data_IF_680582812904
#
_entry.id   IF_680582812904
#
_cell.length_a   1.000
_cell.length_b   1.000
_cell.length_c   1.000
_cell.angle_alpha   90.00
_cell.angle_beta   90.00
_cell.angle_gamma   90.00
#
_symmetry.space_group_name_H-M   'P 1'
#
loop_
_entity.id
_entity.type
_entity.pdbx_description
1 polymer ?
#
# COMPACT_ATOMS: atom_id res chain seq x y z
N UNK A 1 9.97 -47.97 2.16
CA UNK A 1 10.52 -47.34 1.50
C UNK A 1 10.69 -46.18 0.53
N UNK A 2 9.46 -46.19 -0.23
CA UNK A 2 8.29 -45.51 -1.10
C UNK A 2 7.61 -44.61 0.17
N UNK A 3 6.91 -44.70 1.11
CA UNK A 3 6.23 -43.88 1.45
C UNK A 3 6.64 -42.74 2.09
N UNK A 4 8.27 -43.19 2.30
CA UNK A 4 9.13 -41.64 2.98
C UNK A 4 9.47 -41.03 1.97
N UNK A 5 9.60 -41.40 0.56
CA UNK A 5 9.69 -40.54 -0.65
C UNK A 5 8.52 -39.68 -0.52
N UNK A 6 7.26 -40.72 -1.05
CA UNK A 6 6.19 -39.69 -1.11
C UNK A 6 6.11 -38.46 0.05
N UNK A 7 6.36 -38.71 1.06
CA UNK A 7 5.95 -37.68 2.34
C UNK A 7 7.37 -37.00 2.13
N UNK A 8 8.79 -37.34 1.75
CA UNK A 8 9.30 -36.01 1.81
C UNK A 8 9.59 -35.25 0.45
N UNK A 9 8.77 -35.88 -0.71
CA UNK A 9 8.52 -35.41 -1.59
C UNK A 9 7.03 -34.16 -1.78
N UNK A 10 6.42 -34.16 -0.55
CA UNK A 10 4.89 -34.13 -0.75
C UNK A 10 5.68 -32.56 0.37
N UNK A 11 6.48 -32.82 1.34
CA UNK A 11 6.85 -31.72 2.12
C UNK A 11 7.71 -30.80 1.97
N UNK A 12 8.46 -31.29 0.78
CA UNK A 12 9.41 -30.29 0.28
C UNK A 12 8.51 -29.09 -0.72
N UNK A 13 7.25 -29.46 -1.42
CA UNK A 13 6.26 -28.76 -1.46
C UNK A 13 5.50 -28.17 -1.71
N UNK A 14 5.03 -28.37 0.08
CA UNK A 14 4.51 -27.75 1.02
C UNK A 14 5.67 -26.46 1.42
N UNK A 15 6.95 -26.88 1.69
CA UNK A 15 8.02 -25.97 1.72
C UNK A 15 8.03 -24.79 1.18
N UNK A 16 7.86 -24.91 -0.03
CA UNK A 16 7.99 -23.67 -1.40
C UNK A 16 7.03 -23.07 -1.62
N UNK A 17 6.29 -22.38 -0.81
CA UNK A 17 5.79 -21.02 -0.37
C UNK A 17 6.31 -20.42 0.37
N UNK A 18 6.85 -19.61 -1.56
CA UNK A 18 7.78 -18.16 -0.52
C UNK A 18 6.42 -16.91 -0.07
N UNK A 19 6.91 -16.34 0.71
CA UNK A 19 5.73 -14.94 1.07
C UNK A 19 6.04 -13.91 0.01
N UNK A 20 4.89 -13.61 -0.94
CA UNK A 20 5.20 -12.85 -1.94
C UNK A 20 4.84 -11.54 -1.31
N UNK A 21 5.36 -9.86 -1.61
CA UNK A 21 5.25 -9.09 -1.30
C UNK A 21 4.39 -7.96 -2.26
N UNK A 22 2.73 -8.11 -2.60
CA UNK A 22 2.21 -7.46 -2.88
C UNK A 22 1.96 -5.86 -2.28
N UNK A 23 2.76 -4.87 -3.08
CA UNK A 23 2.59 -3.67 -2.64
C UNK A 23 1.69 -2.91 -3.28
N UNK A 24 0.66 -1.94 -2.92
CA UNK A 24 -0.27 -1.04 -3.31
C UNK A 24 0.11 0.32 -3.18
N UNK A 25 -0.62 1.11 -3.87
CA UNK A 25 -0.47 3.05 -4.01
C UNK A 25 -2.05 3.57 -3.88
N UNK A 26 -2.29 3.33 -2.48
CA UNK A 26 -3.09 4.55 -2.31
C UNK A 26 -2.87 6.20 -2.75
N UNK A 27 -3.43 7.18 -3.54
CA UNK A 27 -3.21 8.18 -3.88
C UNK A 27 -4.55 9.19 -3.10
N UNK A 28 -3.89 10.54 -2.40
CA UNK A 28 -4.51 11.14 -1.70
C UNK A 28 -5.34 12.18 -2.50
N UNK A 29 -5.17 12.39 -3.95
CA UNK A 29 -5.98 13.00 -5.33
C UNK A 29 -7.08 12.18 -5.24
N UNK A 30 -6.95 11.11 -5.03
CA UNK A 30 -8.57 10.01 -5.59
C UNK A 30 -9.74 10.49 -4.93
N UNK A 31 -9.37 11.04 -3.97
CA UNK A 31 -11.08 11.88 -3.13
C UNK A 31 -11.43 12.88 -3.92
N UNK A 32 -10.64 13.42 -4.82
CA UNK A 32 -11.68 14.32 -5.64
C UNK A 32 -11.80 13.87 -6.94
N UNK A 33 -12.00 12.69 -7.34
CA UNK A 33 -12.53 12.04 -8.78
C UNK A 33 -14.12 12.30 -8.53
N UNK A 34 -14.73 12.73 -9.52
CA UNK A 34 -16.17 12.80 -9.68
C UNK A 34 -17.05 11.05 -9.51
N UNK A 35 -18.04 11.33 -8.92
CA UNK A 35 -19.10 9.76 -8.47
C UNK A 35 -19.12 9.49 -9.89
N UNK A 36 -18.59 8.03 -10.15
CA UNK A 36 -18.74 6.92 -8.83
C UNK A 36 -17.57 6.89 -8.63
N UNK A 37 -16.19 7.04 -8.97
CA UNK A 37 -14.51 6.54 -9.34
C UNK A 37 -14.26 7.74 -7.90
N UNK A 38 -15.05 8.16 -6.86
CA UNK A 38 -14.54 8.63 -5.73
C UNK A 38 -14.13 7.53 -5.07
N UNK A 39 -12.67 8.12 -4.57
CA UNK A 39 -12.05 6.72 -3.97
C UNK A 39 -11.20 6.93 -2.34
N UNK A 40 -11.75 6.63 -1.44
CA UNK A 40 -10.74 7.32 -0.01
C UNK A 40 -10.35 5.32 0.72
N UNK A 41 -9.84 5.93 1.55
CA UNK A 41 -9.20 4.64 2.50
C UNK A 41 -9.76 3.04 2.66
N UNK A 42 -11.16 3.96 3.04
CA UNK A 42 -11.91 2.71 3.27
C UNK A 42 -12.48 1.81 2.22
N UNK A 43 -12.36 2.67 0.72
CA UNK A 43 -12.11 1.07 -0.61
C UNK A 43 -11.22 0.44 -0.81
N UNK A 44 -10.13 0.85 0.20
CA UNK A 44 -8.77 -0.41 -0.13
C UNK A 44 -9.04 -1.31 0.49
N UNK A 45 -9.43 -2.73 -0.78
CA UNK A 45 -9.93 -4.27 0.38
C UNK A 45 -8.23 -4.73 0.73
N UNK A 46 -7.83 -5.66 1.82
CA UNK A 46 -6.80 -5.32 2.14
C UNK A 46 -6.33 -6.43 2.10
N UNK A 47 -7.16 -7.30 1.31
CA UNK A 47 -6.83 -9.01 1.11
C UNK A 47 -6.41 -8.72 -0.44
N UNK A 48 -5.96 -7.60 -1.04
CA UNK A 48 -5.42 -7.28 -2.29
C UNK A 48 -3.67 -7.17 -2.12
N UNK A 49 -3.39 -6.37 -0.98
CA UNK A 49 -2.25 -6.13 -1.18
C UNK A 49 -1.60 -6.75 0.46
N UNK A 50 0.12 -7.00 0.27
CA UNK A 50 0.49 -7.40 2.05
C UNK A 50 1.14 -6.09 2.17
N UNK A 51 1.36 -4.94 1.44
CA UNK A 51 1.51 -3.78 2.39
C UNK A 51 0.60 -2.22 0.91
N UNK A 52 0.49 -1.53 1.72
CA UNK A 52 -0.35 -0.18 1.37
C UNK A 52 0.40 0.82 1.54
N UNK A 53 0.57 1.53 0.42
CA UNK A 53 1.12 3.09 0.51
C UNK A 53 0.55 3.98 0.43
N UNK A 54 0.73 4.98 1.29
CA UNK A 54 -0.63 6.54 1.47
C UNK A 54 0.78 7.15 0.32
N UNK A 55 0.29 7.92 -0.89
CA UNK A 55 1.01 8.96 -1.44
C UNK A 55 0.48 9.75 -2.09
N UNK A 56 0.88 11.01 -1.65
CA UNK A 56 2.06 11.47 -1.34
C UNK A 56 2.38 12.15 0.10
N UNK A 57 3.37 12.44 0.35
CA UNK A 57 3.57 13.12 1.64
C UNK A 57 4.85 14.51 0.51
N UNK A 58 4.45 15.75 0.98
CA UNK A 58 5.74 16.75 0.72
C UNK A 58 6.85 16.69 1.46
N UNK A 59 7.87 17.08 0.88
CA UNK A 59 8.87 17.83 1.82
C UNK A 59 8.90 19.39 1.82
N UNK A 60 8.64 19.85 2.86
CA UNK A 60 8.37 21.05 3.30
C UNK A 60 10.15 21.82 3.55
N UNK A 61 10.01 23.12 3.47
CA UNK A 61 11.15 23.87 4.40
C UNK A 61 11.98 23.33 5.33
N UNK A 62 13.10 23.01 5.56
CA UNK A 62 13.97 22.46 6.27
C UNK A 62 14.08 21.05 6.31
N UNK A 63 13.47 20.42 5.34
CA UNK A 63 13.72 19.14 4.69
C UNK A 63 13.05 18.33 5.04
N UNK A 64 11.57 18.65 6.20
CA UNK A 64 10.89 18.25 7.30
C UNK A 64 9.83 17.47 6.22
N UNK A 65 9.23 16.32 6.84
CA UNK A 65 8.07 15.67 5.75
C UNK A 65 6.51 16.48 6.34
N UNK A 66 5.96 16.94 5.34
CA UNK A 66 4.81 17.53 5.61
C UNK A 66 3.87 16.83 4.94
N UNK A 67 2.31 17.05 5.16
CA UNK A 67 1.59 16.73 4.34
C UNK A 67 1.16 17.36 3.28
N UNK A 68 0.90 16.81 2.12
CA UNK A 68 0.53 17.08 0.84
C UNK A 68 -0.83 18.24 0.49
N UNK A 69 -2.10 17.08 1.20
CA UNK A 69 -2.98 17.84 0.41
C UNK A 69 -3.62 18.23 2.32
N UNK A 70 -4.80 19.55 1.77
CA UNK A 70 -4.93 19.95 3.06
C UNK A 70 -5.57 19.46 4.07
N UNK A 71 -6.20 18.16 3.84
CA UNK A 71 -6.70 17.04 4.67
C UNK A 71 -6.27 15.59 4.94
N UNK A 72 -4.84 15.99 4.74
CA UNK A 72 -3.98 14.81 4.57
C UNK A 72 -4.06 14.31 6.38
N UNK A 73 -4.08 14.81 7.05
CA UNK A 73 -4.01 14.75 8.47
C UNK A 73 -5.32 13.90 8.88
N UNK A 74 -6.73 14.03 8.48
CA UNK A 74 -7.57 13.31 8.91
C UNK A 74 -7.55 11.87 7.75
N UNK A 75 -6.94 12.14 6.18
CA UNK A 75 -7.38 10.77 5.74
C UNK A 75 -5.85 10.00 5.83
N UNK A 76 -4.69 10.02 6.38
CA UNK A 76 -3.63 9.43 7.03
C UNK A 76 -4.49 8.78 8.14
N UNK A 77 -5.34 9.19 9.29
CA UNK A 77 -5.99 8.29 9.99
C UNK A 77 -6.64 7.46 10.01
N UNK A 78 -7.34 7.76 8.82
CA UNK A 78 -8.32 6.95 8.42
C UNK A 78 -7.42 5.79 7.40
N UNK A 79 -6.58 6.20 7.10
CA UNK A 79 -5.80 4.74 5.94
C UNK A 79 -5.35 4.35 6.90
N UNK A 80 -4.74 4.29 8.51
CA UNK A 80 -3.97 3.73 9.15
C UNK A 80 -5.02 2.47 10.08
N UNK A 81 -6.12 3.02 9.74
CA UNK A 81 -7.52 2.24 10.29
C UNK A 81 -7.72 0.93 8.92
N UNK A 82 -6.78 0.97 8.09
CA UNK A 82 -6.75 -0.37 7.42
C UNK A 82 -6.04 -1.34 8.27
N UNK A 83 -6.41 -2.52 8.56
CA UNK A 83 -6.30 -3.27 9.31
C UNK A 83 -5.74 -4.78 8.38
N UNK A 84 -4.67 -5.42 8.81
CA UNK A 84 -4.06 -6.77 8.49
C UNK A 84 -3.10 -6.48 7.03
N UNK A 85 -2.80 -4.99 7.32
CA UNK A 85 -1.88 -4.88 5.91
C UNK A 85 -0.64 -3.96 6.83
N UNK A 86 0.27 -4.28 6.22
CA UNK A 86 1.84 -3.31 6.58
C UNK A 86 1.76 -2.07 5.64
N UNK A 87 1.63 -0.67 6.29
CA UNK A 87 1.51 0.25 5.39
C UNK A 87 2.46 1.71 5.83
N UNK A 88 2.90 2.26 4.78
CA UNK A 88 4.07 2.80 4.71
C UNK A 88 3.88 4.03 4.00
N UNK A 89 4.59 5.57 4.26
CA UNK A 89 3.89 6.24 3.68
C UNK A 89 5.36 7.03 2.53
N UNK A 90 4.55 7.51 1.04
CA UNK A 90 6.17 7.90 0.66
C UNK A 90 5.91 9.27 0.32
N UNK A 91 6.95 9.90 0.03
CA UNK A 91 7.27 10.95 -0.60
C UNK A 91 6.81 11.46 -1.52
N UNK A 92 6.27 12.75 -2.49
CA UNK A 92 5.93 13.34 -3.47
C UNK A 92 7.44 13.53 -5.17
N UNK A 93 8.46 13.55 -3.77
CA UNK A 93 9.93 14.29 -5.01
C UNK A 93 10.36 12.94 -5.73
N UNK A 94 9.48 12.46 -7.03
CA UNK A 94 10.50 11.87 -8.14
C UNK A 94 10.58 10.39 -7.96
N UNK A 95 9.95 9.29 -8.66
CA UNK A 95 9.70 9.47 -10.25
C UNK A 95 8.20 8.72 -10.72
N UNK A 96 7.13 9.63 -10.91
CA UNK A 96 5.95 9.33 -10.65
C UNK A 96 4.68 10.15 -10.34
N UNK A 97 5.19 11.18 -10.21
CA UNK A 97 4.07 12.39 -10.32
C UNK A 97 4.17 13.63 -10.79
N UNK A 98 4.52 13.05 -12.41
CA UNK A 98 3.72 14.63 -13.37
C UNK A 98 2.69 15.20 -12.62
N UNK A 99 3.19 15.88 -12.08
CA UNK A 99 2.37 16.84 -11.71
C UNK A 99 1.92 17.80 -12.93
N UNK A 100 0.80 17.76 -13.49
CA UNK A 100 -0.19 17.98 -14.52
C UNK A 100 -0.24 19.36 -13.71
N UNK A 101 0.70 20.30 -13.80
CA UNK A 101 0.58 21.96 -14.19
C UNK A 101 1.52 22.68 -14.46
#
# INVERSE_FOLDING_TARGET
MSFLYLFLFACVSLASAGEHFRVCYYTNWSQYRPAPMKYFPENVDPSLCTHVIYAFAKIGNGYTLQPYEWNDDKMFARFAEIKRVEYSVILSKTVGREALG
#
